data_IF_788928673324
#
_entry.id   IF_788928673324
#
_cell.length_a   1.000
_cell.length_b   1.000
_cell.length_c   1.000
_cell.angle_alpha   90.00
_cell.angle_beta   90.00
_cell.angle_gamma   90.00
#
_symmetry.space_group_name_H-M   'P 1'
#
loop_
_entity.id
_entity.type
_entity.pdbx_description
1 polymer ?
#
# COMPACT_ATOMS: atom_id res chain seq x y z
N UNK A 1 -31.52 -10.31 20.98
CA UNK A 1 -29.82 -9.66 20.88
C UNK A 1 -29.85 -8.38 21.37
N UNK A 2 -29.21 -8.03 22.20
CA UNK A 2 -29.26 -6.55 22.97
C UNK A 2 -28.17 -6.00 22.02
N UNK A 3 -28.75 -5.02 21.21
CA UNK A 3 -27.90 -3.34 21.02
C UNK A 3 -26.93 -3.33 21.25
N UNK A 4 -26.27 -3.39 22.54
CA UNK A 4 -25.03 -2.76 23.11
C UNK A 4 -23.74 -3.99 22.22
N UNK A 5 -24.38 -4.82 22.15
CA UNK A 5 -23.73 -5.78 22.01
C UNK A 5 -22.87 -6.07 20.36
N UNK A 6 -23.93 -5.74 19.76
CA UNK A 6 -23.68 -5.68 17.66
C UNK A 6 -23.29 -4.21 17.91
N UNK A 7 -23.11 -3.37 18.20
CA UNK A 7 -22.56 -2.01 18.55
C UNK A 7 -21.02 -2.11 18.66
N UNK A 8 -20.45 -2.85 20.27
CA UNK A 8 -19.23 -3.65 20.39
C UNK A 8 -18.43 -4.49 19.44
N UNK A 9 -19.29 -5.36 18.92
CA UNK A 9 -18.84 -6.26 17.32
C UNK A 9 -18.36 -5.23 16.26
N UNK A 10 -19.20 -4.16 16.19
CA UNK A 10 -19.04 -3.16 14.76
C UNK A 10 -17.48 -2.16 15.03
N UNK A 11 -17.71 -2.07 16.54
CA UNK A 11 -16.42 -0.95 16.74
C UNK A 11 -14.89 -1.87 17.04
N UNK A 12 -15.23 -3.10 17.27
CA UNK A 12 -13.96 -3.87 17.05
C UNK A 12 -13.22 -3.80 15.85
N UNK A 13 -14.35 -4.28 14.78
CA UNK A 13 -14.54 -4.95 13.48
C UNK A 13 -13.69 -3.46 12.55
N UNK A 14 -14.31 -2.17 13.13
CA UNK A 14 -13.74 -0.79 12.68
C UNK A 14 -12.46 -0.47 12.62
N UNK A 15 -11.85 -1.01 14.58
CA UNK A 15 -10.67 -0.67 14.58
C UNK A 15 -9.66 -1.35 14.12
N UNK A 16 -10.02 -3.01 13.95
CA UNK A 16 -9.21 -3.67 13.16
C UNK A 16 -8.75 -3.36 11.67
N UNK A 17 -10.26 -2.91 11.08
CA UNK A 17 -9.30 -2.12 9.18
C UNK A 17 -9.26 -1.18 9.71
N UNK A 18 -8.89 -0.05 10.54
CA UNK A 18 -8.54 1.16 10.78
C UNK A 18 -6.64 1.11 10.80
N UNK A 19 -6.63 0.09 11.82
CA UNK A 19 -5.04 -0.44 12.17
C UNK A 19 -4.45 -1.08 10.84
N UNK A 20 -5.39 -2.02 10.14
CA UNK A 20 -4.67 -2.66 9.24
C UNK A 20 -4.75 -2.33 7.55
N UNK A 21 -5.26 -0.41 7.49
CA UNK A 21 -5.66 0.43 6.63
C UNK A 21 -3.88 1.50 7.28
N UNK A 22 -3.70 1.76 7.86
CA UNK A 22 -2.53 2.08 8.65
C UNK A 22 -1.21 1.66 8.60
N UNK A 23 -1.20 0.47 8.78
CA UNK A 23 -0.15 -0.72 8.80
C UNK A 23 0.32 -0.63 7.42
N UNK A 24 -0.68 -0.90 6.42
CA UNK A 24 -0.17 -0.96 4.75
C UNK A 24 0.03 0.24 4.31
N UNK A 25 -0.45 1.13 5.10
CA UNK A 25 0.09 2.42 4.32
C UNK A 25 1.76 2.92 4.32
N UNK A 26 1.88 1.98 6.05
CA UNK A 26 3.06 3.01 6.65
C UNK A 26 4.02 2.03 6.11
N UNK A 27 3.93 0.71 5.68
CA UNK A 27 4.54 -0.59 5.30
C UNK A 27 4.82 -0.35 3.29
N UNK A 28 3.77 0.77 2.91
CA UNK A 28 4.02 1.45 1.24
C UNK A 28 5.30 2.37 1.29
N UNK A 29 4.81 3.24 2.65
CA UNK A 29 5.70 4.33 3.06
C UNK A 29 7.34 3.96 3.14
N UNK A 30 7.67 2.96 4.01
CA UNK A 30 8.51 2.01 4.54
C UNK A 30 9.55 1.83 3.16
N UNK A 31 8.98 0.86 2.33
CA UNK A 31 8.95 0.70 0.89
C UNK A 31 9.68 1.27 0.20
N UNK A 32 8.71 2.40 0.02
CA UNK A 32 9.32 3.26 -1.52
C UNK A 32 10.49 4.55 -0.49
N UNK A 33 10.60 4.52 0.40
CA UNK A 33 11.74 5.37 1.33
C UNK A 33 12.92 4.53 1.34
N UNK A 34 12.99 2.87 1.42
CA UNK A 34 14.05 2.05 1.20
C UNK A 34 14.49 1.79 -0.40
N UNK A 35 13.92 1.79 -1.08
CA UNK A 35 13.98 1.48 -2.82
C UNK A 35 14.36 3.30 -3.31
N UNK A 36 14.00 4.16 -2.57
CA UNK A 36 14.57 5.19 -2.81
C UNK A 36 15.79 5.41 -2.66
N UNK A 37 16.03 5.25 -0.98
CA UNK A 37 17.66 5.13 -1.09
C UNK A 37 18.26 4.47 -1.69
N UNK A 38 18.11 3.17 -2.17
CA UNK A 38 18.85 2.11 -2.96
C UNK A 38 18.98 2.73 -4.37
N UNK A 39 17.87 3.24 -5.03
CA UNK A 39 17.90 3.89 -5.89
C UNK A 39 18.98 5.37 -6.08
N UNK A 40 18.89 6.18 -5.20
CA UNK A 40 20.35 6.96 -4.91
C UNK A 40 21.48 6.45 -5.43
N UNK A 41 21.50 5.09 -4.37
CA UNK A 41 22.91 4.68 -3.95
C UNK A 41 23.12 4.10 -5.24
N UNK A 42 22.47 3.56 -6.05
CA UNK A 42 22.42 2.94 -7.56
C UNK A 42 23.07 4.04 -8.91
N UNK A 43 22.30 5.23 -8.77
CA UNK A 43 22.59 6.29 -9.04
C UNK A 43 24.05 7.18 -9.50
N UNK A 44 24.76 6.57 -8.18
CA UNK A 44 25.86 7.11 -7.64
C UNK A 44 26.95 5.83 -8.12
N UNK A 45 26.68 5.02 -8.29
CA UNK A 45 27.72 3.83 -8.48
C UNK A 45 27.48 3.43 -9.63
N UNK A 46 26.78 4.14 -10.73
CA UNK A 46 26.32 3.23 -11.72
C UNK A 46 27.41 4.34 -12.81
N UNK A 47 28.66 3.50 -13.49
CA UNK A 47 28.95 4.13 -14.54
C UNK A 47 28.40 3.89 -15.75
N UNK A 48 28.04 5.75 -15.75
CA UNK A 48 27.28 6.01 -17.09
C UNK A 48 28.07 5.50 -18.77
N UNK A 49 29.31 5.34 -18.41
CA UNK A 49 29.89 4.67 -19.41
C UNK A 49 29.86 3.60 -19.88
N UNK A 50 29.45 2.70 -19.08
CA UNK A 50 29.61 1.67 -19.41
C UNK A 50 28.12 1.30 -19.86
N UNK A 51 27.76 0.61 -21.39
CA UNK A 51 26.34 0.67 -22.24
C UNK A 51 25.40 -0.38 -21.48
N UNK A 52 26.11 -1.28 -21.15
CA UNK A 52 25.67 -2.55 -20.42
C UNK A 52 24.99 -2.18 -18.84
N UNK A 53 25.88 -1.56 -18.14
CA UNK A 53 25.95 -1.40 -16.50
C UNK A 53 24.41 -0.25 -16.73
N UNK A 54 24.15 0.94 -17.80
CA UNK A 54 23.37 1.46 -17.89
C UNK A 54 22.00 0.48 -18.26
N UNK A 55 22.22 -0.26 -19.19
CA UNK A 55 21.51 -0.95 -19.91
C UNK A 55 20.60 -1.79 -18.60
N UNK A 56 21.21 -2.15 -17.86
CA UNK A 56 21.39 -3.19 -16.52
C UNK A 56 20.33 -2.40 -15.65
N UNK A 57 21.06 -1.09 -15.56
CA UNK A 57 20.15 -0.25 -14.32
C UNK A 57 18.71 0.09 -15.06
N UNK A 58 18.32 0.37 -16.03
CA UNK A 58 17.09 0.54 -17.16
C UNK A 58 16.29 -0.32 -17.12
N UNK A 59 16.92 -1.37 -17.19
CA UNK A 59 15.48 -2.60 -16.66
C UNK A 59 15.60 -3.03 -15.40
N UNK A 60 15.96 -2.93 -14.45
CA UNK A 60 15.99 -3.00 -12.81
C UNK A 60 15.11 -1.74 -12.65
N UNK A 61 15.22 -0.51 -12.93
CA UNK A 61 14.23 0.52 -12.33
C UNK A 61 12.63 0.36 -13.32
N UNK A 62 13.33 -0.21 -14.62
CA UNK A 62 11.76 -0.62 -14.96
C UNK A 62 11.19 -1.66 -14.33
N UNK A 63 11.44 -2.89 -14.35
CA UNK A 63 10.85 -4.38 -13.32
C UNK A 63 10.42 -4.09 -12.46
N UNK A 64 11.31 -2.87 -11.24
CA UNK A 64 10.72 -2.94 -9.88
C UNK A 64 10.15 -1.65 -9.88
N UNK A 65 10.17 -0.56 -10.77
CA UNK A 65 8.67 0.47 -10.58
C UNK A 65 7.45 -0.40 -11.12
N UNK A 66 7.44 -0.82 -12.09
CA UNK A 66 6.00 -1.90 -12.84
C UNK A 66 5.94 -2.50 -11.00
N UNK A 67 6.50 -3.10 -10.35
CA UNK A 67 5.80 -4.14 -9.16
C UNK A 67 5.85 -3.05 -8.21
N UNK A 68 6.23 -1.86 -8.04
CA UNK A 68 6.04 -0.97 -6.83
C UNK A 68 4.83 -0.19 -7.25
N UNK A 69 4.33 0.12 -8.57
CA UNK A 69 3.14 0.54 -9.04
C UNK A 69 1.79 -0.32 -8.97
N UNK A 70 2.64 -1.56 -8.87
CA UNK A 70 1.10 -2.51 -8.91
C UNK A 70 0.40 -2.62 -7.26
N UNK A 71 1.72 -2.81 -6.92
CA UNK A 71 1.45 -2.63 -5.33
C UNK A 71 0.70 -1.29 -4.48
N UNK A 72 1.04 -0.52 -4.92
CA UNK A 72 0.68 1.29 -4.70
C UNK A 72 -0.97 0.86 -5.44
N UNK A 73 -1.14 0.66 -6.76
CA UNK A 73 -2.46 0.49 -6.76
C UNK A 73 -3.08 -0.26 -6.53
N UNK A 74 -2.62 -1.35 -6.23
CA UNK A 74 -3.44 -2.59 -5.00
C UNK A 74 -4.03 -2.17 -3.90
N UNK A 75 -3.12 -1.51 -3.29
CA UNK A 75 -3.14 -0.77 -1.91
C UNK A 75 -4.43 0.35 -2.37
N UNK A 76 -4.54 1.17 -3.06
CA UNK A 76 -5.31 2.14 -3.41
C UNK A 76 -6.74 1.73 -3.75
N UNK A 77 -6.48 0.39 -4.17
CA UNK A 77 -7.93 -0.53 -4.04
C UNK A 77 -8.74 -1.35 -3.37
N UNK A 78 -7.35 -2.01 -2.55
CA UNK A 78 -8.06 -2.51 -1.24
C UNK A 78 -9.10 -1.34 -0.49
N UNK A 79 -8.45 0.02 -0.26
CA UNK A 79 -8.98 0.82 0.32
C UNK A 79 -10.04 1.39 0.16
N UNK A 80 -9.98 1.28 -1.11
CA UNK A 80 -11.66 1.54 -2.39
C UNK A 80 -12.63 0.51 -1.56
N UNK A 81 -11.97 -0.27 -1.90
CA UNK A 81 -13.05 -1.56 -1.43
C UNK A 81 -13.59 -1.41 -0.30
N UNK A 82 -12.81 -1.34 0.79
CA UNK A 82 -12.56 -1.39 2.54
C UNK A 82 -13.46 -0.09 2.82
N UNK A 83 -13.78 0.81 1.94
CA UNK A 83 -14.58 2.13 2.39
C UNK A 83 -16.08 2.06 1.51
N UNK A 84 -16.22 1.29 0.64
CA UNK A 84 -17.41 1.09 -0.21
C UNK A 84 -18.02 -0.10 1.09
N UNK A 85 -17.44 -1.10 1.64
CA UNK A 85 -18.03 -2.12 2.47
C UNK A 85 -18.78 -1.53 3.73
N UNK A 86 -17.37 -0.83 4.02
CA UNK A 86 -18.09 0.10 5.54
C UNK A 86 -19.20 1.03 5.27
N UNK A 87 -19.53 1.60 4.16
CA UNK A 87 -20.76 2.59 3.49
C UNK A 87 -21.78 1.93 3.64
N UNK A 88 -21.61 0.47 3.02
CA UNK A 88 -23.10 -0.56 2.86
C UNK A 88 -22.85 -1.22 4.07
N UNK A 89 -22.49 -1.22 5.03
CA UNK A 89 -22.60 -2.06 6.97
C UNK A 89 -23.07 -0.97 7.56
N UNK A 90 -22.69 0.22 7.16
CA UNK A 90 -23.44 1.41 8.24
C UNK A 90 -24.78 1.87 7.31
N UNK A 91 -25.52 1.55 5.94
CA UNK A 91 -26.30 1.95 5.73
C UNK A 91 -27.27 1.05 5.77
N UNK A 92 -27.04 -0.29 6.12
CA UNK A 92 -28.14 -1.73 6.51
C UNK A 92 -28.23 -1.63 8.02
N UNK A 93 -26.97 -1.05 8.53
CA UNK A 93 -27.11 -1.63 10.12
C UNK A 93 -28.17 0.07 10.99
N UNK A 94 -28.58 0.85 9.71
CA UNK A 94 -29.17 2.20 10.39
C UNK A 94 -30.52 1.98 10.35
N UNK A 95 -31.69 0.97 9.74
CA UNK A 95 -32.85 0.83 10.27
C UNK A 95 -33.21 -0.07 11.89
#
# INVERSE_FOLDING_TARGET
>A
MNTPDLDAARRSVLDQMERAARTTRLAMLGAAAVEGVLMVVALLMVDWHDRLQVLLFLFSVLSYSIVGLGLFALGGHVSRVGARVAAVVEAAGGR
#
